data_IF_607011584510
#
_entry.id   IF_607011584510
#
_cell.length_a   1.000
_cell.length_b   1.000
_cell.length_c   1.000
_cell.angle_alpha   90.00
_cell.angle_beta   90.00
_cell.angle_gamma   90.00
#
_symmetry.space_group_name_H-M   'P 1'
#
loop_
_entity.id
_entity.type
_entity.pdbx_description
1 polymer ?
#
# COMPACT_ATOMS: atom_id res chain seq x y z
N UNK A 1 -19.01 11.00 2.00
CA UNK A 1 -17.60 10.97 1.67
C UNK A 1 -17.53 9.64 1.16
N UNK A 2 -16.58 9.45 0.04
CA UNK A 2 -16.55 8.11 -0.64
C UNK A 2 -14.68 7.43 0.21
N UNK A 3 -15.10 6.91 1.25
CA UNK A 3 -13.91 5.78 1.80
C UNK A 3 -13.12 5.17 0.79
N UNK A 4 -11.84 5.77 0.97
CA UNK A 4 -10.80 4.80 -0.16
C UNK A 4 -11.12 3.38 0.14
N UNK A 5 -10.67 2.70 1.25
CA UNK A 5 -11.00 1.03 1.69
C UNK A 5 -12.33 0.41 0.55
N UNK A 6 -13.32 1.49 0.04
CA UNK A 6 -14.56 1.23 -0.68
C UNK A 6 -14.04 1.10 -1.84
N UNK A 7 -13.40 1.91 -2.36
CA UNK A 7 -12.73 1.71 -4.01
C UNK A 7 -12.59 0.79 -4.51
N UNK A 8 -12.31 0.20 -5.94
CA UNK A 8 -11.48 -1.00 -6.50
C UNK A 8 -10.12 -0.24 -6.67
N UNK A 9 -8.97 -1.32 -6.50
CA UNK A 9 -7.61 -0.55 -7.67
C UNK A 9 -7.76 -0.88 -8.90
N UNK A 10 -7.41 -0.24 -9.35
CA UNK A 10 -8.16 0.00 -11.30
C UNK A 10 -6.34 -0.15 -11.39
N UNK A 11 -6.31 -0.97 -12.59
CA UNK A 11 -4.94 -1.27 -13.34
C UNK A 11 -4.66 -0.23 -13.69
N UNK A 12 -3.30 0.26 -13.59
CA UNK A 12 -2.32 1.45 -13.88
C UNK A 12 -1.84 0.92 -15.19
N UNK A 13 -2.19 1.56 -16.24
CA UNK A 13 -1.84 1.11 -17.88
C UNK A 13 -0.25 2.49 -17.65
N UNK A 14 0.96 1.77 -18.41
CA UNK A 14 1.93 2.53 -18.04
C UNK A 14 1.93 3.62 -19.47
N UNK A 15 2.37 4.65 -19.11
CA UNK A 15 2.57 5.91 -19.87
C UNK A 15 1.94 7.18 -19.21
N UNK A 16 1.21 7.05 -17.92
CA UNK A 16 0.31 7.81 -16.93
C UNK A 16 1.59 8.44 -16.40
N UNK A 17 1.74 9.31 -16.18
CA UNK A 17 2.33 9.64 -14.83
C UNK A 17 2.56 9.80 -13.60
N UNK A 18 2.83 9.32 -12.83
CA UNK A 18 2.60 9.05 -11.34
C UNK A 18 2.31 10.27 -10.42
N UNK A 19 1.57 10.53 -9.21
CA UNK A 19 1.11 11.58 -8.83
C UNK A 19 2.87 12.60 -8.34
N UNK A 20 2.01 13.92 -8.18
CA UNK A 20 3.55 14.23 -8.00
C UNK A 20 3.75 14.66 -5.89
N UNK A 21 4.51 15.21 -5.41
CA UNK A 21 4.64 15.15 -4.15
C UNK A 21 3.17 15.67 -3.31
N UNK A 22 2.60 16.75 -4.01
CA UNK A 22 1.95 17.80 -3.31
C UNK A 22 0.46 16.77 -3.46
N UNK A 23 0.54 15.55 -4.66
CA UNK A 23 -1.00 14.59 -4.86
C UNK A 23 -1.03 13.63 -4.07
N UNK A 24 0.51 13.41 -3.91
CA UNK A 24 0.60 12.22 -2.90
C UNK A 24 0.44 12.85 -1.25
N UNK A 25 0.69 14.03 -1.01
CA UNK A 25 0.39 14.11 0.51
C UNK A 25 -0.81 14.54 0.75
N UNK A 26 -1.97 15.13 -0.46
CA UNK A 26 -3.54 14.88 -0.38
C UNK A 26 -4.23 13.16 0.11
N UNK A 27 -3.47 12.74 -0.56
CA UNK A 27 -4.04 11.22 -0.50
C UNK A 27 -3.39 10.83 0.74
N UNK A 28 -2.22 10.69 1.03
CA UNK A 28 -1.53 10.26 2.53
C UNK A 28 -2.39 10.82 3.72
N UNK A 29 -3.19 11.90 3.65
CA UNK A 29 -4.03 12.13 4.92
C UNK A 29 -5.09 11.62 4.58
N UNK A 30 -5.71 10.94 3.64
CA UNK A 30 -6.56 9.55 3.40
C UNK A 30 -6.53 8.55 4.40
N UNK A 31 -5.00 8.32 4.87
CA UNK A 31 -4.67 7.04 4.93
C UNK A 31 -3.87 7.12 6.49
N UNK A 32 -4.26 5.84 7.28
CA UNK A 32 -3.54 6.04 8.79
C UNK A 32 -2.04 5.32 8.87
N UNK A 33 -0.86 5.93 9.54
CA UNK A 33 0.09 5.68 9.53
C UNK A 33 1.07 5.16 8.60
N UNK A 34 1.16 5.57 7.00
CA UNK A 34 1.55 5.31 5.83
C UNK A 34 2.92 6.76 6.30
N UNK A 35 3.66 5.99 5.44
CA UNK A 35 5.15 7.18 4.51
C UNK A 35 5.00 6.91 3.72
N UNK A 36 5.57 7.95 2.76
CA UNK A 36 5.59 7.97 1.94
C UNK A 36 7.15 8.13 2.05
N UNK A 37 8.12 7.58 1.29
CA UNK A 37 9.46 7.81 0.58
C UNK A 37 9.94 7.43 -1.00
N UNK A 38 11.43 8.11 -1.11
CA UNK A 38 11.32 7.88 -2.46
C UNK A 38 12.73 6.13 -2.54
N UNK A 39 13.14 5.56 -3.58
CA UNK A 39 13.74 4.85 -3.98
C UNK A 39 15.06 5.45 -4.15
N UNK A 40 16.38 5.01 -4.75
CA UNK A 40 17.37 5.46 -4.94
C UNK A 40 17.15 5.58 -6.25
N UNK A 41 15.95 5.32 -7.20
CA UNK A 41 15.85 6.14 -8.81
C UNK A 41 14.81 7.31 -8.55
N UNK A 42 14.19 7.72 -7.60
CA UNK A 42 13.45 8.79 -7.17
C UNK A 42 11.95 8.28 -7.23
N UNK A 43 11.76 6.83 -6.97
CA UNK A 43 10.48 6.21 -7.38
C UNK A 43 9.82 6.41 -6.24
N UNK A 44 9.17 7.66 -5.70
CA UNK A 44 8.20 6.87 -4.94
C UNK A 44 7.25 5.93 -4.24
N UNK A 45 6.95 5.81 -3.27
CA UNK A 45 6.55 4.34 -2.37
C UNK A 45 6.04 4.54 -1.35
N UNK A 46 4.78 3.97 -0.64
CA UNK A 46 4.03 3.88 0.79
C UNK A 46 4.73 2.93 1.20
N UNK A 47 4.89 3.19 2.89
CA UNK A 47 5.40 2.04 3.41
C UNK A 47 5.01 2.02 5.11
N UNK A 48 4.77 1.08 5.39
CA UNK A 48 4.19 1.15 7.01
C UNK A 48 4.73 -0.16 8.01
N UNK A 49 4.77 -0.28 8.85
CA UNK A 49 4.91 -1.56 9.70
C UNK A 49 4.21 -1.60 10.99
N UNK A 50 3.56 -2.73 10.73
CA UNK A 50 2.43 -3.35 11.96
C UNK A 50 2.76 -4.20 12.83
N UNK A 51 2.90 -4.14 14.40
CA UNK A 51 3.57 -4.82 15.35
C UNK A 51 2.63 -6.01 15.79
N UNK A 52 2.84 -6.92 16.12
CA UNK A 52 1.83 -8.25 16.34
C UNK A 52 2.87 -8.79 17.69
N UNK A 53 1.86 -9.76 18.12
CA UNK A 53 1.86 -10.73 19.68
C UNK A 53 3.41 -11.65 19.07
N UNK A 54 3.21 -12.10 18.14
CA UNK A 54 3.82 -13.37 17.61
C UNK A 54 4.15 -13.61 16.26
N UNK A 55 4.98 -14.76 16.08
CA UNK A 55 5.25 -15.03 14.35
C UNK A 55 3.51 -15.45 13.89
N UNK A 56 2.24 -16.14 14.66
CA UNK A 56 1.25 -16.60 14.36
C UNK A 56 0.51 -15.38 13.68
N UNK A 57 0.53 -14.32 14.23
CA UNK A 57 -0.51 -13.14 14.36
C UNK A 57 0.08 -11.98 13.09
N UNK A 58 1.41 -12.41 12.80
CA UNK A 58 1.89 -11.61 11.95
C UNK A 58 1.62 -12.63 10.68
N UNK A 59 2.02 -13.67 10.46
CA UNK A 59 1.56 -14.66 9.15
C UNK A 59 -0.17 -14.62 9.02
N UNK A 60 -0.78 -14.57 10.35
CA UNK A 60 -2.29 -14.03 9.51
C UNK A 60 -3.05 -12.69 8.89
N UNK A 61 -1.87 -12.21 9.42
CA UNK A 61 -2.28 -10.35 9.05
C UNK A 61 -1.85 -10.53 7.09
N UNK A 62 -0.71 -11.28 7.60
CA UNK A 62 0.16 -11.48 5.71
C UNK A 62 -0.54 -12.17 4.97
N UNK A 63 -1.76 -13.13 5.38
CA UNK A 63 -2.12 -14.10 4.51
C UNK A 63 -3.87 -13.03 4.26
N UNK A 64 -4.24 -12.58 5.01
CA UNK A 64 -5.04 -11.43 4.59
C UNK A 64 -4.83 -10.24 3.56
N UNK A 65 -3.68 -9.75 3.97
CA UNK A 65 -2.86 -8.97 2.95
C UNK A 65 -2.99 -9.83 1.44
N UNK A 66 -2.17 -10.91 1.65
CA UNK A 66 -2.54 -11.61 -0.03
C UNK A 66 -3.56 -12.18 -0.53
N UNK A 67 -4.57 -11.93 -0.35
CA UNK A 67 -5.93 -12.23 -0.09
C UNK A 67 -6.13 -11.19 -0.62
N UNK A 68 -6.17 -10.03 -0.11
CA UNK A 68 -6.40 -8.47 -0.65
C UNK A 68 -6.05 -8.04 -2.10
N UNK A 69 -4.73 -8.47 -2.21
CA UNK A 69 -3.65 -7.95 -3.28
C UNK A 69 -4.40 -9.01 -4.44
N UNK A 70 -4.38 -10.34 -4.08
CA UNK A 70 -4.99 -11.07 -5.61
C UNK A 70 -6.06 -10.22 -6.06
N UNK A 71 -7.03 -10.10 -5.04
CA UNK A 71 -8.54 -9.65 -4.93
C UNK A 71 -8.72 -8.61 -6.44
N UNK A 72 -7.62 -7.50 -6.09
CA UNK A 72 -7.19 -6.21 -6.25
C UNK A 72 -6.52 -6.12 -7.65
N UNK A 73 -5.60 -7.17 -7.70
CA UNK A 73 -4.63 -7.08 -8.74
C UNK A 73 -3.55 -6.09 -8.49
N UNK A 74 -3.57 -5.98 -8.32
CA UNK A 74 -2.33 -4.98 -6.81
C UNK A 74 -1.36 -5.65 -5.81
N UNK A 75 -0.06 -5.75 -6.07
CA UNK A 75 0.80 -6.72 -5.42
C UNK A 75 1.89 -5.65 -4.73
N UNK A 76 1.90 -5.84 -3.66
CA UNK A 76 2.50 -5.09 -2.52
C UNK A 76 3.62 -5.99 -2.45
N UNK A 77 5.18 -5.57 -2.06
CA UNK A 77 6.11 -6.13 -1.26
C UNK A 77 5.50 -6.39 0.31
N UNK A 78 6.34 -7.45 0.53
CA UNK A 78 6.22 -7.89 2.14
C UNK A 78 7.02 -8.29 2.72
N UNK A 79 7.48 -7.63 4.19
CA UNK A 79 8.72 -8.36 4.87
C UNK A 79 7.29 -8.39 6.30
N UNK A 80 8.00 -10.00 6.61
CA UNK A 80 7.23 -10.36 7.79
C UNK A 80 8.13 -11.24 8.97
N UNK A 81 8.03 -11.24 10.17
CA UNK A 81 8.72 -12.10 11.04
C UNK A 81 7.64 -12.47 12.30
N UNK A 82 8.52 -12.57 13.33
CA UNK A 82 8.13 -12.64 14.52
C UNK A 82 7.74 -11.34 15.65
N UNK A 83 6.58 -10.99 15.23
CA UNK A 83 5.99 -9.78 16.00
C UNK A 83 5.81 -8.45 15.24
N UNK A 84 6.06 -8.79 13.93
CA UNK A 84 6.24 -7.49 12.81
C UNK A 84 5.70 -7.75 11.64
N UNK A 85 5.01 -6.68 10.31
CA UNK A 85 4.59 -6.91 9.30
C UNK A 85 5.35 -5.82 8.48
N UNK A 86 5.88 -5.84 7.67
CA UNK A 86 5.90 -4.55 6.59
C UNK A 86 5.31 -4.45 5.30
N UNK A 87 5.04 -3.37 4.86
CA UNK A 87 3.88 -3.90 3.74
C UNK A 87 4.61 -1.93 3.19
N UNK A 88 5.27 -2.79 1.58
CA UNK A 88 5.54 -1.58 0.42
C UNK A 88 4.61 -1.83 -0.58
N UNK A 89 3.95 0.04 -0.89
CA UNK A 89 3.28 -0.17 -2.19
C UNK A 89 3.74 0.73 -3.17
N UNK A 90 3.62 0.21 -4.41
CA UNK A 90 3.87 1.11 -5.59
C UNK A 90 3.83 0.63 -6.73
N UNK A 91 3.10 1.02 -8.06
CA UNK A 91 2.81 0.68 -9.14
C UNK A 91 3.50 0.94 -10.16
N UNK A 92 4.44 -0.27 -10.35
CA UNK A 92 5.35 -0.43 -11.06
C UNK A 92 5.22 -0.03 -12.80
N UNK A 93 4.08 -0.15 -13.38
CA UNK A 93 3.80 0.00 -14.68
C UNK A 93 4.37 1.91 -14.76
N UNK A 94 3.79 2.53 -13.28
CA UNK A 94 4.34 4.20 -13.58
C UNK A 94 5.40 4.94 -12.72
N UNK A 95 5.91 3.81 -12.08
CA UNK A 95 6.88 3.67 -11.49
C UNK A 95 6.64 5.11 -10.97
N UNK A 96 6.01 4.88 -9.77
CA UNK A 96 5.78 5.60 -8.73
C UNK A 96 3.99 5.63 -8.04
N UNK A 97 3.46 6.41 -7.14
CA UNK A 97 2.21 6.33 -7.14
C UNK A 97 0.85 6.77 -7.68
N UNK A 98 -0.19 6.11 -7.50
CA UNK A 98 -1.78 6.76 -7.36
C UNK A 98 -2.67 6.44 -6.78
N UNK A 99 -3.86 6.78 -7.45
CA UNK A 99 -4.88 6.06 -6.63
C UNK A 99 -5.22 4.97 -5.82
N UNK A 100 -5.13 4.27 -6.58
CA UNK A 100 -4.55 2.62 -6.55
C UNK A 100 -3.89 2.41 -5.28
N UNK A 101 -2.72 2.88 -5.32
CA UNK A 101 -1.84 2.47 -4.10
C UNK A 101 -2.31 3.00 -2.78
N UNK A 102 -3.09 4.05 -3.05
CA UNK A 102 -3.60 4.47 -1.38
C UNK A 102 -4.87 3.69 -1.35
N UNK A 103 -5.61 3.45 -2.11
CA UNK A 103 -6.90 2.64 -2.51
C UNK A 103 -6.38 1.32 -1.61
N UNK A 104 -5.17 0.53 -1.80
CA UNK A 104 -4.76 -0.87 -1.03
C UNK A 104 -4.10 -0.65 0.23
N UNK A 105 -3.44 0.59 0.23
CA UNK A 105 -3.24 0.86 2.12
C UNK A 105 -3.98 1.31 2.78
N UNK A 106 -5.43 2.08 2.54
CA UNK A 106 -6.66 1.62 3.05
C UNK A 106 -7.68 0.57 3.45
N UNK A 107 -7.27 -0.32 2.48
CA UNK A 107 -7.66 -1.81 2.55
C UNK A 107 -6.86 -2.45 3.83
N UNK A 108 -5.80 -2.37 3.31
CA UNK A 108 -5.05 -3.05 4.42
C UNK A 108 -5.02 -2.43 6.08
N UNK A 109 -4.95 -0.96 6.19
CA UNK A 109 -5.18 -0.70 7.38
C UNK A 109 -6.66 -1.42 8.20
N UNK A 110 -7.93 -1.64 7.03
CA UNK A 110 -9.03 -1.56 7.55
C UNK A 110 -9.00 -2.88 8.01
N UNK A 111 -8.17 -4.30 7.76
CA UNK A 111 -7.90 -5.37 8.39
C UNK A 111 -6.61 -5.76 9.51
N UNK A 112 -6.34 -4.73 9.95
CA UNK A 112 -5.01 -4.81 10.67
C UNK A 112 -5.67 -4.40 12.03
#
# INVERSE_FOLDING_TARGET
MTNLADKKCIPCEGGIPGFDITEIHKYLKMVDGWEVKADGNKIYYLIKEFKFKNFLESQNFINKVGDIAEKEGHHPDIWFGWGYAKIKIFTHAIKGLHESDFVLAAKVDKIS
#
